data_IF_217734774088
#
_entry.id   IF_217734774088
#
_cell.length_a   1.000
_cell.length_b   1.000
_cell.length_c   1.000
_cell.angle_alpha   90.00
_cell.angle_beta   90.00
_cell.angle_gamma   90.00
#
_symmetry.space_group_name_H-M   'P 1'
#
loop_
_entity.id
_entity.type
_entity.pdbx_description
1 polymer ?
#
# COMPACT_ATOMS: atom_id res chain seq x y z
N UNK A 1 28.50 -19.69 -71.49
CA UNK A 1 28.03 -20.84 -70.99
C UNK A 1 27.57 -20.22 -69.76
N UNK A 2 26.34 -20.52 -69.26
CA UNK A 2 25.77 -21.64 -69.73
C UNK A 2 24.14 -21.75 -69.15
N UNK A 3 22.77 -21.89 -69.80
CA UNK A 3 21.68 -21.80 -69.65
C UNK A 3 20.77 -22.19 -68.10
N UNK A 4 19.75 -21.39 -67.96
CA UNK A 4 18.79 -22.02 -67.09
C UNK A 4 17.99 -23.18 -67.91
N UNK A 5 17.17 -23.80 -66.82
CA UNK A 5 16.01 -24.53 -66.94
C UNK A 5 15.83 -24.59 -65.88
N UNK A 6 14.84 -24.72 -64.77
CA UNK A 6 12.99 -25.01 -65.20
C UNK A 6 12.97 -26.55 -64.72
N UNK A 7 11.54 -27.29 -64.59
CA UNK A 7 10.86 -26.90 -63.45
C UNK A 7 9.91 -28.38 -63.33
N UNK A 8 9.21 -28.64 -62.51
CA UNK A 8 8.07 -29.36 -61.78
C UNK A 8 7.57 -31.26 -62.23
N UNK A 9 7.18 -31.56 -61.67
CA UNK A 9 6.19 -32.33 -61.46
C UNK A 9 6.33 -33.49 -60.79
N UNK A 10 5.43 -34.23 -59.60
CA UNK A 10 3.83 -34.18 -59.72
C UNK A 10 3.68 -35.27 -59.14
N UNK A 11 2.29 -35.07 -57.97
CA UNK A 11 1.92 -36.54 -56.91
C UNK A 11 0.83 -37.18 -57.60
N UNK A 12 1.02 -38.50 -57.39
CA UNK A 12 -0.16 -39.17 -56.68
C UNK A 12 0.07 -40.55 -55.97
N UNK A 13 -1.15 -40.54 -55.27
CA UNK A 13 -1.40 -41.37 -54.32
C UNK A 13 -1.42 -42.92 -54.67
N UNK A 14 -1.27 -44.26 -53.41
CA UNK A 14 -1.90 -45.16 -53.18
C UNK A 14 -1.87 -45.70 -51.96
N UNK A 15 -2.82 -46.15 -51.68
CA UNK A 15 -3.89 -46.87 -50.82
C UNK A 15 -3.80 -48.27 -50.37
N UNK A 16 -3.68 -48.28 -48.93
CA UNK A 16 -4.44 -50.09 -48.91
C UNK A 16 -4.64 -49.87 -46.99
N UNK A 17 -6.08 -50.27 -46.76
CA UNK A 17 -6.59 -50.51 -45.61
C UNK A 17 -6.06 -52.07 -45.05
N UNK A 18 -6.13 -52.21 -43.54
CA UNK A 18 -7.10 -53.75 -43.10
C UNK A 18 -7.04 -52.94 -41.63
N UNK A 19 -7.90 -53.41 -40.68
CA UNK A 19 -8.10 -53.93 -39.51
C UNK A 19 -7.53 -55.03 -38.53
N UNK A 20 -6.90 -54.45 -37.14
CA UNK A 20 -7.09 -55.86 -36.16
C UNK A 20 -7.41 -55.24 -35.20
N UNK A 21 -8.26 -55.74 -33.68
CA UNK A 21 -8.56 -55.65 -32.51
C UNK A 21 -8.23 -54.16 -31.95
N UNK A 22 -9.63 -54.20 -31.08
CA UNK A 22 -10.18 -53.55 -29.29
C UNK A 22 -9.28 -54.37 -28.51
N UNK A 23 -9.22 -53.57 -27.04
CA UNK A 23 -9.13 -52.47 -26.29
C UNK A 23 -8.50 -52.68 -25.03
N UNK A 24 -7.20 -51.64 -24.71
CA UNK A 24 -6.56 -51.48 -23.67
C UNK A 24 -7.27 -50.62 -22.89
N UNK A 25 -8.08 -50.17 -22.20
CA UNK A 25 -8.74 -49.43 -20.79
C UNK A 25 -7.16 -49.90 -19.46
N UNK A 26 -6.63 -48.61 -19.92
CA UNK A 26 -5.87 -48.53 -18.22
C UNK A 26 -6.13 -47.43 -18.18
N UNK A 27 -7.76 -47.39 -17.72
CA UNK A 27 -7.80 -46.04 -16.02
C UNK A 27 -7.47 -46.28 -15.12
N UNK A 28 -6.60 -46.03 -15.06
CA UNK A 28 -5.98 -45.89 -13.91
C UNK A 28 -6.54 -44.91 -12.89
N UNK A 29 -7.70 -45.60 -12.40
CA UNK A 29 -8.19 -44.75 -11.29
C UNK A 29 -7.48 -44.47 -10.37
N UNK A 30 -7.28 -43.43 -10.06
CA UNK A 30 -6.79 -43.48 -8.87
C UNK A 30 -7.95 -42.36 -8.18
N UNK A 31 -9.01 -43.20 -7.72
CA UNK A 31 -9.90 -42.98 -6.71
C UNK A 31 -9.30 -42.75 -5.63
N UNK A 32 -8.67 -41.21 -5.01
CA UNK A 32 -8.41 -41.04 -3.93
C UNK A 32 -9.62 -40.02 -4.35
N UNK A 33 -10.98 -40.35 -4.22
CA UNK A 33 -12.31 -40.44 -3.86
C UNK A 33 -12.04 -39.52 -2.26
N UNK A 34 -11.36 -39.04 -1.99
CA UNK A 34 -11.39 -38.59 -0.70
C UNK A 34 -12.83 -38.03 -0.74
N UNK A 35 -13.49 -38.56 0.51
CA UNK A 35 -15.18 -38.11 0.10
C UNK A 35 -14.97 -36.85 1.25
N UNK A 36 -15.49 -35.99 0.12
CA UNK A 36 -16.41 -35.02 1.47
C UNK A 36 -15.45 -34.16 2.53
N UNK A 37 -14.34 -33.15 1.80
CA UNK A 37 -14.65 -31.92 2.40
C UNK A 37 -14.60 -31.08 1.46
N UNK A 38 -15.73 -30.58 0.48
CA UNK A 38 -16.62 -29.84 -0.34
C UNK A 38 -15.10 -28.57 0.46
N UNK A 39 -14.06 -28.35 -0.93
CA UNK A 39 -13.40 -27.27 -0.98
C UNK A 39 -13.93 -25.82 -0.57
N UNK A 40 -13.75 -24.91 0.66
CA UNK A 40 -13.65 -23.83 1.16
C UNK A 40 -14.36 -22.79 -0.09
N UNK A 41 -15.63 -22.25 -0.32
CA UNK A 41 -16.36 -21.57 -1.46
C UNK A 41 -15.53 -20.01 -0.96
N UNK A 42 -15.79 -19.19 -1.82
CA UNK A 42 -15.74 -17.61 -2.59
C UNK A 42 -16.52 -17.15 -1.33
N UNK A 43 -17.54 -17.02 -1.27
CA UNK A 43 -18.86 -16.64 -0.22
C UNK A 43 -18.18 -17.12 1.34
N UNK A 44 -17.99 -18.33 1.91
CA UNK A 44 -17.18 -18.29 3.21
C UNK A 44 -15.89 -17.64 3.18
N UNK A 45 -15.26 -17.88 2.17
CA UNK A 45 -13.72 -16.93 2.49
C UNK A 45 -14.15 -15.56 2.64
N UNK A 46 -15.23 -14.99 1.81
CA UNK A 46 -15.46 -13.24 2.36
C UNK A 46 -16.15 -13.28 3.33
N UNK A 47 -17.20 -14.28 3.87
CA UNK A 47 -17.49 -13.93 5.30
C UNK A 47 -16.57 -13.93 6.47
N UNK A 48 -15.50 -14.80 6.29
CA UNK A 48 -14.26 -14.52 6.89
C UNK A 48 -13.64 -12.90 6.67
N UNK A 49 -13.14 -12.90 5.53
CA UNK A 49 -12.54 -10.83 5.16
C UNK A 49 -13.91 -10.25 5.70
N UNK A 50 -14.96 -10.26 5.67
CA UNK A 50 -16.13 -9.62 6.00
C UNK A 50 -16.24 -9.71 7.81
N UNK A 51 -15.91 -10.73 8.31
CA UNK A 51 -16.11 -10.65 10.14
C UNK A 51 -15.07 -10.23 10.88
N UNK A 52 -13.87 -10.20 9.91
CA UNK A 52 -12.58 -8.91 10.28
C UNK A 52 -12.75 -8.14 10.89
N UNK A 53 -13.97 -7.06 9.66
CA UNK A 53 -13.97 -4.88 9.73
C UNK A 53 -15.29 -5.32 10.17
N UNK A 54 -16.04 -5.78 10.19
CA UNK A 54 -17.67 -6.12 10.36
C UNK A 54 -18.12 -5.48 11.96
N UNK A 55 -17.16 -5.00 12.94
CA UNK A 55 -17.31 -4.97 14.41
C UNK A 55 -16.65 -3.03 14.02
N UNK A 56 -16.76 -2.55 12.81
CA UNK A 56 -16.53 -1.08 12.24
C UNK A 56 -17.51 -0.20 11.38
N UNK A 57 -17.72 0.24 11.55
CA UNK A 57 -18.90 1.56 10.46
C UNK A 57 -18.22 1.87 8.86
N UNK A 58 -17.10 2.24 10.18
CA UNK A 58 -15.98 3.00 8.74
C UNK A 58 -15.40 2.04 7.98
N UNK A 59 -15.64 0.54 8.33
CA UNK A 59 -15.01 -0.52 7.31
C UNK A 59 -15.65 -1.27 7.01
N UNK A 60 -15.15 -1.47 5.06
CA UNK A 60 -16.04 -1.92 4.77
C UNK A 60 -15.47 -2.80 3.32
N UNK A 61 -15.41 -4.39 3.49
CA UNK A 61 -14.64 -4.96 2.19
C UNK A 61 -15.32 -5.31 1.02
N UNK A 62 -14.89 -5.11 -0.13
CA UNK A 62 -15.34 -5.03 -1.20
C UNK A 62 -14.62 -5.61 -2.57
N UNK A 63 -14.68 -5.56 -3.56
CA UNK A 63 -13.64 -6.30 -4.89
C UNK A 63 -13.33 -7.57 -4.57
N UNK A 64 -14.26 -8.70 -4.05
CA UNK A 64 -13.29 -9.88 -3.10
C UNK A 64 -13.31 -10.84 -4.04
N UNK A 65 -11.95 -11.82 -4.09
CA UNK A 65 -11.68 -12.38 -5.17
C UNK A 65 -10.62 -13.92 -4.26
N UNK A 66 -11.41 -14.83 -4.30
CA UNK A 66 -10.45 -16.06 -4.07
C UNK A 66 -9.40 -16.03 -4.97
N UNK A 67 -8.47 -16.53 -4.98
CA UNK A 67 -7.31 -16.49 -5.75
C UNK A 67 -6.72 -17.90 -5.86
N UNK A 68 -6.74 -18.92 -4.91
CA UNK A 68 -6.30 -20.13 -4.98
C UNK A 68 -6.83 -20.59 -3.52
N UNK A 69 -6.91 -21.89 -3.47
CA UNK A 69 -7.10 -22.96 -2.16
C UNK A 69 -6.13 -24.05 -2.24
N UNK A 70 -5.62 -24.57 -0.78
CA UNK A 70 -4.33 -25.32 -0.73
C UNK A 70 -5.08 -26.46 0.58
N UNK A 71 -5.21 -27.32 -0.04
CA UNK A 71 -5.91 -28.43 1.32
C UNK A 71 -4.36 -29.07 1.84
N UNK A 72 -5.29 -28.83 3.47
CA UNK A 72 -3.57 -29.33 4.31
C UNK A 72 -4.20 -30.74 4.52
N UNK A 73 -3.26 -31.91 5.01
CA UNK A 73 -3.38 -32.62 5.73
C UNK A 73 -4.44 -33.45 7.01
N UNK A 74 -4.89 -31.69 7.83
CA UNK A 74 -5.35 -32.03 8.83
C UNK A 74 -7.02 -31.39 8.34
N UNK A 75 -7.30 -31.94 7.18
CA UNK A 75 -8.86 -31.41 6.86
C UNK A 75 -8.73 -29.78 6.62
N UNK A 76 -8.09 -29.17 7.05
CA UNK A 76 -8.43 -27.62 6.73
C UNK A 76 -7.57 -27.44 5.51
N UNK A 77 -7.83 -26.19 4.91
CA UNK A 77 -7.39 -25.52 3.98
C UNK A 77 -6.82 -24.13 3.95
N UNK A 78 -5.85 -23.82 3.22
CA UNK A 78 -5.17 -22.38 3.08
C UNK A 78 -5.88 -21.62 2.28
N UNK A 79 -6.38 -20.79 2.39
CA UNK A 79 -7.26 -19.74 1.47
C UNK A 79 -6.45 -18.58 0.57
N UNK A 80 -6.09 -18.08 -0.30
CA UNK A 80 -5.65 -17.68 -0.99
C UNK A 80 -6.29 -16.29 -1.08
N UNK A 81 -6.71 -15.06 -0.96
CA UNK A 81 -7.63 -13.96 -1.31
C UNK A 81 -6.95 -12.80 -1.43
N UNK A 82 -7.83 -12.37 -2.94
CA UNK A 82 -7.51 -10.43 -2.57
C UNK A 82 -8.77 -10.08 -2.22
N UNK A 83 -8.63 -8.69 -1.67
CA UNK A 83 -9.87 -7.72 -1.72
C UNK A 83 -9.68 -6.33 -1.27
N UNK A 84 -10.52 -4.93 -1.48
CA UNK A 84 -10.26 -4.07 -0.99
C UNK A 84 -11.15 -3.88 0.34
N UNK A 85 -10.41 -3.51 1.37
CA UNK A 85 -11.26 -1.89 2.41
C UNK A 85 -11.16 -0.97 2.11
N UNK A 86 -11.97 -0.64 2.17
CA UNK A 86 -12.92 0.88 2.05
C UNK A 86 -12.62 1.40 3.30
N UNK A 87 -11.94 2.00 3.84
CA UNK A 87 -11.81 3.37 4.86
C UNK A 87 -13.35 4.26 4.76
N UNK A 88 -13.68 4.84 5.39
CA UNK A 88 -14.52 5.75 5.49
C UNK A 88 -14.16 6.65 6.33
N UNK A 89 -13.24 7.62 6.77
CA UNK A 89 -12.77 8.18 7.61
C UNK A 89 -13.87 9.17 8.72
N UNK A 90 -13.82 8.60 9.70
CA UNK A 90 -14.71 9.60 10.54
C UNK A 90 -14.43 11.26 10.53
N UNK A 91 -15.44 11.80 10.74
CA UNK A 91 -15.89 13.20 10.25
C UNK A 91 -14.93 14.45 10.88
N UNK A 92 -14.48 13.84 11.99
CA UNK A 92 -13.33 14.55 12.62
C UNK A 92 -11.97 14.59 11.85
N UNK A 93 -11.52 13.39 11.29
CA UNK A 93 -10.65 12.79 10.46
C UNK A 93 -11.02 14.16 9.18
N UNK A 94 -12.10 13.64 8.30
CA UNK A 94 -12.38 13.87 6.79
C UNK A 94 -12.30 15.42 6.87
N UNK A 95 -12.94 16.24 8.00
CA UNK A 95 -13.29 17.72 7.80
C UNK A 95 -12.04 18.29 8.44
N UNK A 96 -10.82 17.96 9.13
CA UNK A 96 -9.99 18.22 9.14
C UNK A 96 -8.53 18.58 8.31
N UNK A 97 -9.12 17.19 7.50
CA UNK A 97 -7.91 16.75 6.04
C UNK A 97 -8.36 17.84 5.19
N UNK A 98 -10.01 18.07 4.79
CA UNK A 98 -10.70 18.96 3.88
C UNK A 98 -10.19 20.66 4.01
N UNK A 99 -10.28 20.87 5.32
CA UNK A 99 -10.78 22.32 5.97
C UNK A 99 -9.47 23.20 6.56
N UNK A 100 -8.82 21.98 7.11
CA UNK A 100 -7.79 22.75 7.76
C UNK A 100 -6.38 22.58 7.51
N UNK A 101 -5.73 20.90 7.77
CA UNK A 101 -4.88 20.44 7.29
C UNK A 101 -4.15 20.92 5.59
N UNK A 102 -4.67 21.00 4.64
CA UNK A 102 -4.02 21.36 3.31
C UNK A 102 -3.58 23.54 3.31
N UNK A 103 -4.14 23.92 4.23
CA UNK A 103 -3.96 25.71 4.53
C UNK A 103 -2.58 25.18 5.29
N UNK A 104 -2.69 24.88 6.78
CA UNK A 104 -1.19 24.25 7.09
C UNK A 104 -0.07 23.99 6.77
N UNK A 105 -0.21 22.71 5.65
CA UNK A 105 0.39 22.16 5.24
C UNK A 105 0.93 23.50 4.35
N UNK A 106 0.56 24.05 3.11
CA UNK A 106 0.65 24.88 2.42
C UNK A 106 1.69 26.03 3.14
N UNK A 107 1.31 26.53 4.67
CA UNK A 107 1.88 27.80 4.75
C UNK A 107 3.41 27.01 6.07
N UNK A 108 3.58 25.70 6.20
CA UNK A 108 5.01 25.29 6.65
C UNK A 108 5.49 24.95 5.63
N UNK A 109 4.89 24.53 4.10
CA UNK A 109 5.80 24.56 3.19
C UNK A 109 6.89 25.37 2.55
N UNK A 110 5.79 26.58 2.78
CA UNK A 110 6.43 28.50 2.56
C UNK A 110 7.30 28.41 3.50
N UNK A 111 7.41 28.53 4.82
CA UNK A 111 7.74 28.48 5.92
C UNK A 111 9.36 27.78 5.50
N UNK A 112 9.34 26.74 5.55
CA UNK A 112 10.35 25.38 4.95
C UNK A 112 11.25 26.07 4.32
N UNK A 113 10.41 26.46 3.18
CA UNK A 113 11.40 26.83 1.66
C UNK A 113 11.93 27.93 1.88
N UNK A 114 11.48 29.24 2.42
CA UNK A 114 11.91 30.58 3.14
C UNK A 114 13.24 30.24 4.24
N UNK A 115 12.62 29.09 4.91
CA UNK A 115 14.39 28.45 6.17
C UNK A 115 15.39 28.05 5.11
N UNK A 116 15.00 27.32 3.91
CA UNK A 116 16.35 26.90 3.55
C UNK A 116 16.95 28.03 2.47
N UNK A 117 16.28 29.19 2.16
CA UNK A 117 16.41 30.10 1.31
C UNK A 117 17.45 31.46 2.19
N UNK A 118 16.77 31.03 3.18
CA UNK A 118 17.75 32.04 4.39
C UNK A 118 18.96 31.20 5.12
N UNK A 119 18.73 30.26 5.09
CA UNK A 119 20.08 29.39 5.48
C UNK A 119 21.15 29.69 4.24
N UNK A 120 20.92 29.22 3.25
CA UNK A 120 21.98 29.71 1.95
C UNK A 120 22.32 31.02 2.01
N UNK A 121 21.57 31.99 1.90
CA UNK A 121 21.72 33.46 1.71
C UNK A 121 22.85 33.36 3.42
N UNK A 122 22.34 32.94 4.50
CA UNK A 122 23.10 33.47 5.75
C UNK A 122 24.80 32.80 5.64
N UNK A 123 24.62 31.78 5.36
CA UNK A 123 25.93 30.49 5.48
C UNK A 123 26.85 31.04 4.13
N UNK A 124 26.45 31.87 2.93
CA UNK A 124 27.55 32.04 1.96
C UNK A 124 27.85 33.53 2.23
N UNK A 125 27.14 34.26 2.74
CA UNK A 125 27.76 35.92 3.70
C UNK A 125 28.49 35.83 4.24
N UNK A 126 27.89 34.68 5.32
CA UNK A 126 29.28 34.14 6.42
C UNK A 126 30.48 33.89 5.85
N UNK A 127 30.18 33.18 5.13
CA UNK A 127 31.76 32.28 4.49
C UNK A 127 32.60 33.09 3.44
N UNK A 128 31.77 34.60 2.92
CA UNK A 128 32.36 35.24 2.46
C UNK A 128 33.10 36.30 3.63
N UNK A 129 32.49 36.50 4.58
CA UNK A 129 33.29 37.11 5.42
C UNK A 129 34.40 36.57 6.14
N UNK A 130 34.33 35.45 6.35
CA UNK A 130 35.66 34.47 7.53
C UNK A 130 36.51 34.77 6.45
N UNK A 131 36.48 34.49 4.95
CA UNK A 131 37.34 34.78 4.26
C UNK A 131 38.40 35.87 3.86
N UNK A 132 37.90 37.38 5.09
CA UNK A 132 38.02 38.10 4.55
C UNK A 132 38.79 38.74 6.09
N UNK A 133 38.13 37.64 6.82
CA UNK A 133 38.12 38.10 8.31
C UNK A 133 38.51 37.08 9.14
N UNK A 134 39.65 36.29 8.88
CA UNK A 134 40.02 34.65 9.59
C UNK A 134 39.86 34.65 10.95
N UNK A 135 40.03 35.96 11.43
CA UNK A 135 40.12 35.05 13.20
C UNK A 135 39.20 35.73 13.57
N UNK A 136 38.01 36.82 13.00
CA UNK A 136 37.25 36.90 13.67
C UNK A 136 36.13 35.50 13.60
N UNK A 137 34.98 35.72 15.69
CA UNK A 137 34.11 34.52 15.01
C UNK A 137 32.86 35.06 14.74
N UNK A 138 32.05 34.23 14.32
CA UNK A 138 30.47 34.60 14.09
C UNK A 138 29.53 35.80 14.86
N UNK A 139 30.08 35.39 16.25
CA UNK A 139 29.56 36.76 16.77
C UNK A 139 29.93 38.14 16.58
N UNK A 140 31.23 38.14 16.53
CA UNK A 140 32.14 39.48 15.76
C UNK A 140 31.43 39.78 14.55
N UNK A 141 31.45 38.70 13.66
CA UNK A 141 30.91 39.33 12.37
C UNK A 141 29.70 39.67 12.64
N UNK A 142 28.82 39.46 13.08
CA UNK A 142 27.03 39.44 13.53
C UNK A 142 27.21 40.78 14.14
N UNK A 143 28.03 41.61 14.79
CA UNK A 143 27.73 42.23 15.69
C UNK A 143 28.37 43.48 14.80
N UNK A 144 29.75 43.05 13.62
CA UNK A 144 30.09 44.28 12.94
C UNK A 144 29.27 44.35 11.31
N UNK A 145 29.03 43.38 11.14
CA UNK A 145 28.14 43.28 9.73
C UNK A 145 26.37 43.65 10.24
N UNK A 146 25.88 44.41 9.86
CA UNK A 146 24.00 44.92 10.51
C UNK A 146 23.15 43.81 9.29
N UNK A 147 23.63 43.32 8.29
CA UNK A 147 23.08 43.01 7.38
C UNK A 147 23.34 41.68 7.39
N UNK A 148 24.67 40.60 7.85
CA UNK A 148 24.44 39.76 8.57
C UNK A 148 24.16 39.37 9.67
N UNK A 149 23.73 40.55 10.84
CA UNK A 149 22.80 39.91 12.17
C UNK A 149 21.21 39.95 11.47
N UNK A 150 21.05 40.86 10.35
CA UNK A 150 19.30 40.89 9.93
C UNK A 150 19.06 39.48 9.01
N UNK A 151 19.83 38.97 8.37
CA UNK A 151 19.98 37.95 8.12
C UNK A 151 19.42 36.77 8.96
N UNK A 152 20.41 36.43 10.17
CA UNK A 152 20.55 35.30 11.04
C UNK A 152 19.25 36.06 11.98
N UNK A 153 18.87 37.04 11.53
CA UNK A 153 17.11 37.40 13.15
C UNK A 153 16.36 36.45 11.72
N UNK A 154 16.01 36.59 10.90
CA UNK A 154 14.96 36.27 9.58
C UNK A 154 15.16 34.67 9.65
N UNK A 155 16.69 33.91 9.36
CA UNK A 155 16.68 32.49 9.72
C UNK A 155 16.40 31.98 11.20
N UNK A 156 16.01 32.53 12.18
CA UNK A 156 15.79 32.25 13.55
C UNK A 156 14.23 32.14 13.67
N UNK A 157 13.57 33.56 12.62
CA UNK A 157 12.14 33.73 12.77
C UNK A 157 11.59 32.44 12.25
N UNK A 158 11.87 32.45 10.58
CA UNK A 158 11.27 30.92 9.89
C UNK A 158 11.67 29.80 10.38
N UNK A 159 12.91 29.79 11.04
CA UNK A 159 13.09 28.28 11.70
C UNK A 159 12.14 28.16 13.27
N UNK A 160 11.39 29.28 13.61
CA UNK A 160 10.90 29.14 14.44
C UNK A 160 9.39 28.20 14.75
N UNK A 161 8.72 27.88 15.80
CA UNK A 161 7.13 27.05 15.90
C UNK A 161 7.57 25.79 14.96
N UNK A 162 5.91 25.09 14.75
CA UNK A 162 6.21 23.90 14.41
C UNK A 162 6.88 23.48 12.76
N UNK A 163 7.55 22.50 12.91
CA UNK A 163 7.90 22.21 11.80
C UNK A 163 6.74 21.05 10.82
N UNK A 164 7.49 21.27 9.87
CA UNK A 164 6.79 20.49 8.50
C UNK A 164 6.96 19.04 8.66
N UNK A 165 7.31 18.43 9.21
CA UNK A 165 7.93 16.94 9.58
C UNK A 165 7.77 16.74 10.67
N UNK A 166 7.52 17.35 11.76
CA UNK A 166 6.36 17.51 13.28
C UNK A 166 4.78 17.28 12.62
N UNK A 167 4.63 18.03 12.31
CA UNK A 167 3.63 18.48 11.80
C UNK A 167 2.55 17.43 10.90
N UNK A 168 3.05 16.95 9.75
CA UNK A 168 2.75 15.70 8.73
C UNK A 168 2.97 14.31 9.92
N UNK A 169 4.01 14.34 11.15
CA UNK A 169 3.99 13.16 11.59
C UNK A 169 2.82 13.54 12.78
N UNK A 170 2.65 14.65 13.49
CA UNK A 170 1.77 14.55 14.07
C UNK A 170 0.26 14.30 14.03
N UNK A 171 -0.15 14.73 12.48
CA UNK A 171 -1.40 14.26 11.68
C UNK A 171 -1.98 12.91 11.70
N UNK A 172 -0.06 12.20 11.47
CA UNK A 172 -0.45 10.78 10.95
C UNK A 172 -0.86 9.89 12.13
N UNK A 173 -0.14 10.35 13.28
CA UNK A 173 -0.38 9.81 14.76
C UNK A 173 -1.63 10.42 15.09
N UNK A 174 -2.43 11.25 14.98
CA UNK A 174 -4.19 11.72 15.21
C UNK A 174 -5.01 11.03 14.65
N UNK A 175 -4.32 10.85 13.13
CA UNK A 175 -5.39 9.66 12.10
C UNK A 175 -5.15 8.36 12.89
N UNK A 176 -4.36 8.16 13.18
CA UNK A 176 -4.14 6.13 13.83
C UNK A 176 -5.17 6.36 14.73
N UNK A 177 -4.60 7.38 15.83
CA UNK A 177 -5.60 7.28 17.11
C UNK A 177 -6.91 7.30 17.29
N UNK A 178 -7.70 8.22 16.14
CA UNK A 178 -8.64 8.72 16.07
C UNK A 178 -9.58 7.39 15.11
N UNK A 179 -9.18 6.35 14.40
CA UNK A 179 -9.18 5.54 13.82
C UNK A 179 -9.22 3.97 14.86
N UNK A 180 -7.93 4.04 15.57
CA UNK A 180 -8.43 3.20 16.26
C UNK A 180 -9.91 2.90 17.59
N UNK A 181 -9.63 4.62 17.78
CA UNK A 181 -10.57 4.59 18.94
C UNK A 181 -12.33 4.79 18.26
N UNK A 182 -12.37 4.66 17.00
CA UNK A 182 -13.66 4.46 16.03
C UNK A 182 -13.96 2.95 15.75
N UNK A 183 -12.63 1.94 15.79
CA UNK A 183 -12.63 0.56 15.55
C UNK A 183 -12.27 -0.07 16.48
N UNK A 184 -12.57 0.02 17.40
CA UNK A 184 -12.12 -0.43 19.02
C UNK A 184 -11.50 -2.14 19.03
N UNK A 185 -12.90 -2.19 17.59
CA UNK A 185 -13.18 -4.20 18.27
C UNK A 185 -12.20 -5.14 16.84
N UNK A 186 -11.60 -3.68 16.06
CA UNK A 186 -10.54 -4.61 14.72
C UNK A 186 -9.32 -4.22 15.57
N UNK A 187 -8.15 -5.24 14.88
CA UNK A 187 -7.28 -5.73 15.77
C UNK A 187 -6.34 -4.22 15.43
N UNK A 188 -5.56 -3.17 16.60
CA UNK A 188 -4.83 -2.02 16.09
C UNK A 188 -3.82 -1.98 15.13
N UNK A 189 -3.05 -3.29 15.40
CA UNK A 189 -1.74 -3.26 14.39
C UNK A 189 -2.96 -3.61 12.51
N UNK A 190 -3.89 -4.12 12.84
CA UNK A 190 -4.11 -4.09 11.52
C UNK A 190 -5.01 -2.12 11.35
N UNK A 191 -5.36 -2.07 12.14
CA UNK A 191 -5.84 -0.42 11.85
C UNK A 191 -5.03 0.72 11.41
N UNK A 192 -3.86 0.30 12.24
CA UNK A 192 -2.43 1.36 11.84
C UNK A 192 -1.95 1.08 10.75
N UNK A 193 -1.76 -0.09 10.40
CA UNK A 193 -1.23 -0.45 8.82
C UNK A 193 -2.40 -0.57 7.91
N UNK A 194 -3.77 -0.46 8.39
CA UNK A 194 -4.40 0.98 6.97
C UNK A 194 -4.36 2.09 6.47
N UNK A 195 -4.17 2.97 7.76
CA UNK A 195 -3.45 3.93 7.99
C UNK A 195 -2.19 4.93 7.78
N UNK A 196 -1.21 4.03 7.92
CA UNK A 196 -0.14 3.90 6.92
C UNK A 196 -0.37 3.63 5.64
N UNK A 197 -1.11 2.72 5.23
CA UNK A 197 -0.68 2.87 3.80
C UNK A 197 -1.49 4.20 2.40
N UNK A 198 -2.57 4.84 2.84
CA UNK A 198 -2.53 6.25 2.36
C UNK A 198 -1.99 7.44 2.15
N UNK A 199 -1.28 7.64 1.14
CA UNK A 199 -0.29 8.97 0.65
C UNK A 199 -0.68 9.49 -0.44
N UNK A 200 -0.51 10.57 -0.69
CA UNK A 200 -0.41 11.36 0.32
C UNK A 200 -1.44 11.82 1.43
N UNK A 201 -1.33 12.14 2.99
CA UNK A 201 -2.65 11.88 4.25
C UNK A 201 -4.00 12.86 3.88
N UNK A 202 -3.67 13.75 2.72
CA UNK A 202 -5.07 14.18 1.96
C UNK A 202 -6.40 13.26 1.36
N UNK A 203 -5.66 12.41 1.40
CA UNK A 203 -6.60 11.15 0.77
C UNK A 203 -7.73 10.94 2.08
N UNK A 204 -7.45 11.24 3.31
CA UNK A 204 -8.62 11.31 4.33
C UNK A 204 -9.53 12.19 4.45
N UNK A 205 -9.61 13.01 2.86
CA UNK A 205 -10.59 14.00 3.22
C UNK A 205 -12.08 13.24 2.77
N UNK A 206 -11.34 12.15 2.23
CA UNK A 206 -13.10 11.11 1.75
C UNK A 206 -12.79 9.68 2.05
N UNK A 207 -13.34 8.46 1.15
CA UNK A 207 -13.42 7.16 1.41
C UNK A 207 -11.72 6.87 0.31
N UNK A 208 -11.20 5.80 1.28
CA UNK A 208 -9.97 5.60 0.73
C UNK A 208 -10.14 3.88 0.77
N UNK A 209 -9.53 3.69 -0.39
CA UNK A 209 -9.66 2.17 -0.95
C UNK A 209 -8.31 1.32 -0.81
N UNK A 210 -8.21 0.57 0.36
CA UNK A 210 -6.93 -0.17 0.54
C UNK A 210 -7.19 -1.91 0.28
N UNK A 211 -5.92 -1.79 -0.56
CA UNK A 211 -5.81 -3.27 -1.09
C UNK A 211 -5.66 -4.67 -0.06
N UNK A 212 -5.67 -5.83 0.09
CA UNK A 212 -5.27 -6.75 0.57
C UNK A 212 -4.76 -8.01 0.05
N UNK A 213 -3.99 -8.79 0.03
CA UNK A 213 -3.76 -9.88 -0.17
C UNK A 213 -2.87 -10.79 1.35
N UNK A 214 -4.12 -11.78 1.58
CA UNK A 214 -4.42 -12.39 2.93
C UNK A 214 -4.14 -14.00 2.88
N UNK A 215 -3.92 -14.77 3.29
CA UNK A 215 -4.57 -16.45 3.27
C UNK A 215 -5.19 -16.65 4.59
N UNK A 216 -6.47 -17.51 4.35
CA UNK A 216 -6.55 -17.92 5.53
C UNK A 216 -6.66 -19.14 5.64
N UNK A 217 -6.35 -19.64 6.86
CA UNK A 217 -6.24 -21.29 7.62
C UNK A 217 -8.34 -21.23 7.41
N UNK A 218 -8.65 -22.23 7.15
CA UNK A 218 -9.90 -22.30 7.18
C UNK A 218 -10.50 -24.04 7.23
N UNK A 219 -11.47 -23.99 8.30
CA UNK A 219 -11.49 -25.43 8.97
C UNK A 219 -13.13 -25.45 8.83
N UNK A 220 -13.45 -26.80 8.12
CA UNK A 220 -14.68 -27.06 7.54
C UNK A 220 -15.19 -27.09 9.69
N UNK A 221 -16.46 -26.69 9.84
CA UNK A 221 -17.78 -26.66 10.63
C UNK A 221 -18.88 -27.41 10.70
N UNK A 222 -19.87 -27.59 11.24
CA UNK A 222 -21.27 -28.02 11.05
C UNK A 222 -21.79 -26.59 10.57
N UNK A 223 -21.56 -25.74 10.77
CA UNK A 223 -21.76 -24.20 10.09
C UNK A 223 -20.93 -23.47 8.76
N UNK A 224 -20.71 -24.99 8.23
CA UNK A 224 -19.79 -24.69 6.87
C UNK A 224 -17.97 -24.26 7.03
N UNK A 225 -17.56 -23.84 6.08
CA UNK A 225 -16.10 -23.13 6.67
C UNK A 225 -15.70 -21.66 7.57
N UNK A 226 -14.82 -22.16 8.53
CA UNK A 226 -14.56 -21.21 9.11
C UNK A 226 -13.10 -20.69 9.12
N UNK A 227 -12.73 -19.25 9.68
CA UNK A 227 -11.47 -19.55 10.05
C UNK A 227 -10.82 -19.77 11.05
N UNK A 228 -9.73 -20.31 10.56
CA UNK A 228 -8.93 -21.36 12.13
C UNK A 228 -8.49 -20.42 12.83
N UNK A 229 -9.29 -20.71 14.39
CA UNK A 229 -9.01 -19.36 15.03
C UNK A 229 -7.51 -19.71 15.56
#
# INVERSE_FOLDING_TARGET
MQDDEMLKKGNTMQSRQTLIALPVLLLAGALLTGCNSDAPSTSEAQQVAEGIFASCDNLKVKDFERVNGIPQNDGSYLVQVKYTVRLTPPESISSYMRDTYPKTLAELQAKDTLFKELRTQYFERLHALEATEPMATENDLLAKYPDLAQLFAKLNEANSGPQLNSFVNDTMSMIERNMVDACPKVNPSTTIRMVGVPKPLEKFAGDVDIPFNDTYAMIKTDNGWMARQ
#
